data_IF_219866331912
#
_entry.id   IF_219866331912
#
_cell.length_a   1.000
_cell.length_b   1.000
_cell.length_c   1.000
_cell.angle_alpha   90.00
_cell.angle_beta   90.00
_cell.angle_gamma   90.00
#
_symmetry.space_group_name_H-M   'P 1'
#
loop_
_entity.id
_entity.type
_entity.pdbx_description
1 polymer ?
#
# COMPACT_ATOMS: atom_id res chain seq x y z
N UNK A 1 28.02 -1.64 21.02
CA UNK A 1 28.65 -1.68 19.81
C UNK A 1 28.94 -2.79 19.47
N UNK A 2 28.54 -3.29 17.92
CA UNK A 2 29.35 -4.76 17.46
C UNK A 2 30.53 -4.28 16.46
N UNK A 3 31.51 -5.43 16.63
CA UNK A 3 32.52 -5.09 15.74
C UNK A 3 32.62 -6.62 14.70
N UNK A 4 33.23 -6.10 13.58
CA UNK A 4 32.93 -7.24 12.25
C UNK A 4 34.18 -7.84 12.70
N UNK A 5 35.26 -7.75 13.24
CA UNK A 5 36.69 -8.50 13.56
C UNK A 5 36.87 -9.02 15.07
N UNK A 6 37.68 -9.93 14.97
CA UNK A 6 37.81 -10.35 16.18
C UNK A 6 38.98 -9.01 17.28
N UNK A 7 39.98 -8.50 16.31
CA UNK A 7 40.84 -7.71 17.12
C UNK A 7 40.08 -6.32 17.55
N UNK A 8 38.22 -6.27 17.23
CA UNK A 8 37.55 -4.74 17.60
C UNK A 8 38.18 -3.51 16.74
N UNK A 9 38.55 -3.75 15.46
CA UNK A 9 39.09 -2.37 14.63
C UNK A 9 37.72 -2.22 13.54
N UNK A 10 37.50 -2.61 13.42
CA UNK A 10 36.13 -2.07 12.30
C UNK A 10 34.33 -2.25 13.25
N UNK A 11 33.98 -0.42 12.88
CA UNK A 11 32.93 -1.05 14.10
C UNK A 11 31.39 -1.50 12.83
N UNK A 12 30.78 -2.32 13.54
CA UNK A 12 29.88 -2.90 12.02
C UNK A 12 28.41 -2.45 12.83
N UNK A 13 28.13 -2.57 13.77
CA UNK A 13 26.72 -2.14 14.33
C UNK A 13 26.64 -1.35 15.41
N UNK A 14 26.05 0.14 15.73
CA UNK A 14 26.28 0.87 16.40
C UNK A 14 24.60 0.85 17.16
N UNK A 15 24.17 0.13 18.70
CA UNK A 15 23.36 -0.10 18.72
C UNK A 15 22.36 1.00 20.24
N UNK A 16 21.88 1.70 19.95
CA UNK A 16 21.26 2.43 20.76
C UNK A 16 19.96 2.24 21.42
N UNK A 17 19.93 1.56 22.86
CA UNK A 17 18.81 1.61 23.34
C UNK A 17 18.07 2.63 24.09
N UNK A 18 16.88 2.90 24.27
CA UNK A 18 16.08 3.37 24.75
C UNK A 18 14.67 2.62 26.16
N UNK A 19 14.49 3.74 26.75
CA UNK A 19 13.77 2.94 27.91
C UNK A 19 12.32 2.13 26.78
N UNK A 20 11.94 1.39 27.47
CA UNK A 20 9.71 1.57 27.77
C UNK A 20 9.56 2.55 27.38
N UNK A 21 8.31 2.83 26.48
CA UNK A 21 6.84 3.91 26.48
C UNK A 21 8.01 5.46 26.37
N UNK A 22 8.82 5.72 25.88
CA UNK A 22 9.62 7.09 25.42
C UNK A 22 8.54 7.66 24.25
N UNK A 23 8.29 9.23 24.29
CA UNK A 23 7.35 9.49 23.36
C UNK A 23 8.20 9.43 21.87
N UNK A 24 7.50 9.69 21.19
CA UNK A 24 7.36 9.80 19.70
C UNK A 24 8.85 10.64 19.49
N UNK A 25 8.87 11.99 19.64
CA UNK A 25 9.70 12.81 19.56
C UNK A 25 10.84 12.45 20.39
N UNK A 26 11.13 11.98 21.31
CA UNK A 26 12.25 11.32 22.24
C UNK A 26 13.17 10.09 20.86
N UNK A 27 12.19 9.62 20.72
CA UNK A 27 12.52 8.36 19.89
C UNK A 27 13.03 8.88 18.25
N UNK A 28 12.38 10.08 17.56
CA UNK A 28 12.69 10.75 16.69
C UNK A 28 14.42 11.19 17.15
N UNK A 29 14.20 12.05 18.25
CA UNK A 29 15.79 12.62 18.37
C UNK A 29 16.77 11.47 19.15
N UNK A 30 16.43 10.14 19.63
CA UNK A 30 17.59 9.07 19.28
C UNK A 30 17.58 8.71 18.33
N UNK A 31 17.03 8.63 17.03
CA UNK A 31 17.64 8.48 15.76
C UNK A 31 18.43 9.35 15.50
N UNK A 32 18.15 10.17 15.56
CA UNK A 32 19.04 11.45 15.04
C UNK A 32 20.79 11.60 15.54
N UNK A 33 20.70 11.26 16.96
CA UNK A 33 21.52 11.13 17.94
C UNK A 33 22.69 9.72 17.60
N UNK A 34 21.68 8.67 17.08
CA UNK A 34 21.97 6.99 16.74
C UNK A 34 23.26 7.40 15.54
N UNK A 35 22.47 7.97 14.42
CA UNK A 35 22.91 8.42 13.15
C UNK A 35 24.66 9.00 13.73
N UNK A 36 24.31 10.08 14.77
CA UNK A 36 25.67 10.91 14.87
C UNK A 36 26.82 9.87 15.40
N UNK A 37 26.64 9.21 16.21
CA UNK A 37 27.40 7.77 16.87
C UNK A 37 27.81 7.71 15.95
N UNK A 38 27.12 6.87 15.09
CA UNK A 38 27.12 5.14 14.08
C UNK A 38 28.77 6.28 12.81
N UNK A 39 27.81 7.43 12.41
CA UNK A 39 29.13 8.05 10.86
C UNK A 39 30.53 8.54 12.23
N UNK A 40 30.27 9.10 13.20
CA UNK A 40 31.64 9.77 14.06
C UNK A 40 32.62 8.54 14.49
N UNK A 41 31.53 6.76 14.53
CA UNK A 41 33.00 5.51 14.67
C UNK A 41 32.53 4.92 13.36
N UNK A 42 32.41 5.34 12.01
CA UNK A 42 32.48 4.88 10.75
C UNK A 42 31.82 3.50 10.94
N UNK A 43 30.72 3.42 11.60
CA UNK A 43 29.80 1.94 11.81
C UNK A 43 28.90 1.80 10.41
N UNK A 44 28.60 0.44 10.16
CA UNK A 44 27.93 -0.16 8.79
C UNK A 44 26.33 0.06 9.14
N UNK A 45 25.97 -0.04 10.23
CA UNK A 45 24.76 -0.33 10.34
C UNK A 45 24.47 0.59 11.39
N UNK A 46 23.06 1.22 11.83
CA UNK A 46 22.46 1.34 13.14
C UNK A 46 21.50 0.92 13.20
N UNK A 47 21.52 0.32 14.82
CA UNK A 47 19.87 -0.23 15.15
C UNK A 47 19.84 0.48 16.68
N UNK A 48 18.19 1.35 16.40
CA UNK A 48 17.66 1.52 17.47
C UNK A 48 16.97 1.12 18.21
N UNK A 49 16.44 0.71 19.28
CA UNK A 49 15.34 -0.44 19.94
C UNK A 49 15.25 0.62 20.98
N UNK A 50 13.82 0.17 21.42
CA UNK A 50 13.18 0.04 22.88
C UNK A 50 12.80 -1.53 23.12
N UNK A 51 11.89 -1.33 24.11
CA UNK A 51 11.37 -2.82 24.03
C UNK A 51 10.20 -2.90 23.07
N UNK A 52 9.21 -2.01 22.71
CA UNK A 52 8.77 -2.30 21.82
C UNK A 52 8.86 -2.25 20.39
N UNK A 53 9.74 -1.15 19.76
CA UNK A 53 10.07 -0.89 18.54
C UNK A 53 11.71 -1.19 18.36
N UNK A 54 11.79 -1.75 17.23
CA UNK A 54 13.27 -1.84 16.60
C UNK A 54 12.94 -1.34 15.30
N UNK A 55 14.35 -0.46 14.76
CA UNK A 55 14.39 0.21 13.79
C UNK A 55 16.23 0.08 13.04
N UNK A 56 16.09 -0.33 12.06
CA UNK A 56 18.01 -1.13 11.40
C UNK A 56 17.68 0.37 9.89
N UNK A 57 19.01 0.91 10.49
CA UNK A 57 19.65 1.56 9.58
C UNK A 57 21.00 1.03 8.72
N UNK A 58 20.79 1.43 7.57
CA UNK A 58 22.59 1.38 6.66
C UNK A 58 23.15 2.69 6.74
N UNK A 59 24.17 3.03 7.32
CA UNK A 59 24.24 4.50 7.52
C UNK A 59 25.78 4.84 6.12
N UNK A 60 26.49 3.79 5.35
CA UNK A 60 27.05 3.84 4.66
C UNK A 60 26.44 4.15 2.96
N UNK A 61 25.56 3.82 2.77
CA UNK A 61 25.13 3.50 1.03
C UNK A 61 24.02 4.94 0.65
N UNK A 62 24.04 5.68 1.71
CA UNK A 62 22.92 6.88 1.79
C UNK A 62 23.05 7.99 2.27
N UNK A 63 22.72 8.94 1.55
CA UNK A 63 22.77 10.54 2.24
C UNK A 63 22.52 11.00 3.65
N UNK A 64 23.38 11.11 4.43
CA UNK A 64 22.62 11.33 6.04
C UNK A 64 21.31 12.04 6.09
N UNK A 65 21.13 13.19 5.18
CA UNK A 65 19.48 13.63 5.10
C UNK A 65 18.59 13.05 4.44
N UNK A 66 18.34 12.06 3.90
CA UNK A 66 17.58 10.99 3.47
C UNK A 66 17.19 9.48 4.54
N UNK A 67 17.47 9.70 5.47
CA UNK A 67 16.97 8.65 7.03
C UNK A 67 16.19 8.02 6.24
N UNK A 68 14.75 8.38 5.56
CA UNK A 68 13.86 7.66 5.19
C UNK A 68 14.50 5.94 4.06
N UNK A 69 15.45 6.67 3.40
CA UNK A 69 15.90 5.80 2.59
C UNK A 69 17.16 4.87 2.66
N UNK A 70 17.72 5.70 4.19
CA UNK A 70 18.58 4.75 4.91
C UNK A 70 18.46 3.43 5.53
N UNK A 71 16.64 3.15 6.27
CA UNK A 71 15.92 2.49 6.61
C UNK A 71 16.42 0.96 5.76
N UNK A 72 16.39 -0.08 7.05
CA UNK A 72 16.12 -1.24 6.02
C UNK A 72 15.23 -2.14 7.65
N UNK A 73 14.97 -3.28 6.68
CA UNK A 73 14.10 -4.36 7.45
C UNK A 73 14.80 -4.97 8.39
N UNK A 74 15.73 -5.14 8.84
CA UNK A 74 16.25 -5.83 9.94
C UNK A 74 18.26 -5.58 10.08
N UNK A 75 19.31 -5.97 10.70
CA UNK A 75 20.41 -5.90 10.73
C UNK A 75 20.96 -7.33 9.81
N UNK A 76 21.91 -7.47 8.66
CA UNK A 76 22.53 -8.75 8.60
C UNK A 76 22.73 -9.81 9.38
N UNK A 77 22.30 -11.00 9.15
CA UNK A 77 22.83 -12.57 9.32
C UNK A 77 24.22 -12.23 9.37
N UNK A 78 25.08 -12.51 10.44
CA UNK A 78 26.44 -13.32 10.24
C UNK A 78 27.16 -12.36 9.49
N UNK A 79 27.30 -11.49 9.54
CA UNK A 79 28.31 -10.20 8.66
C UNK A 79 27.67 -9.96 7.33
N UNK A 80 26.63 -10.71 6.56
CA UNK A 80 25.78 -10.44 5.37
C UNK A 80 25.34 -9.29 4.75
N UNK A 81 24.64 -9.07 4.07
CA UNK A 81 23.59 -8.11 3.29
C UNK A 81 22.92 -8.14 3.84
N UNK A 82 22.32 -7.05 3.88
CA UNK A 82 20.97 -6.13 4.84
C UNK A 82 19.90 -6.67 3.70
N UNK A 83 18.87 -7.63 4.33
CA UNK A 83 17.75 -8.00 3.57
C UNK A 83 17.26 -6.92 2.12
N UNK A 84 16.96 -7.55 1.11
CA UNK A 84 16.61 -6.62 0.03
C UNK A 84 15.39 -5.82 0.35
N UNK A 85 14.11 -6.51 1.08
CA UNK A 85 13.18 -5.82 1.19
C UNK A 85 13.33 -5.29 2.38
N UNK A 86 11.87 -4.00 2.86
CA UNK A 86 11.76 -3.03 4.15
C UNK A 86 10.42 -3.95 4.71
N UNK A 87 9.33 -3.95 3.90
CA UNK A 87 8.46 -3.86 4.05
C UNK A 87 7.77 -5.22 4.27
N UNK A 88 7.21 -5.53 5.27
CA UNK A 88 7.33 -6.81 6.03
C UNK A 88 6.16 -7.31 6.77
N UNK A 89 4.84 -7.83 6.33
CA UNK A 89 3.41 -7.96 6.90
C UNK A 89 3.82 -8.66 8.53
N UNK A 90 3.13 -7.67 9.40
CA UNK A 90 2.73 -8.18 10.95
C UNK A 90 4.19 -7.77 11.89
N UNK A 91 5.15 -6.85 11.06
CA UNK A 91 6.62 -6.53 11.69
C UNK A 91 6.20 -4.76 11.96
N UNK A 92 7.28 -4.20 12.45
CA UNK A 92 7.36 -2.57 12.68
C UNK A 92 7.60 -2.01 11.22
N UNK A 93 7.85 -2.76 10.59
CA UNK A 93 7.72 -2.39 8.92
C UNK A 93 6.75 -2.44 8.16
N UNK A 94 5.12 -2.74 8.90
CA UNK A 94 4.39 -3.19 7.94
C UNK A 94 4.01 -1.95 7.63
N UNK A 95 3.28 -2.49 6.35
CA UNK A 95 2.47 -1.60 5.41
C UNK A 95 1.39 -0.63 6.68
N UNK A 96 0.78 0.48 6.23
CA UNK A 96 -0.15 1.31 6.90
C UNK A 96 -1.09 1.23 5.90
N UNK A 97 -2.53 1.48 7.29
CA UNK A 97 -3.43 2.63 6.87
C UNK A 97 -3.14 3.87 6.63
N UNK A 98 -4.15 4.41 5.64
CA UNK A 98 -3.77 6.14 5.36
C UNK A 98 -5.23 6.70 5.33
N UNK A 99 -5.31 8.34 5.71
CA UNK A 99 -6.56 8.82 5.67
C UNK A 99 -6.95 9.06 3.92
N UNK A 100 -8.34 9.06 3.46
CA UNK A 100 -8.59 9.48 2.81
C UNK A 100 -7.79 10.63 1.79
N UNK A 101 -7.89 11.51 2.44
CA UNK A 101 -6.93 12.46 2.70
C UNK A 101 -5.67 12.40 1.64
N UNK A 102 -4.75 11.81 2.32
CA UNK A 102 -3.18 10.88 1.91
C UNK A 102 -3.30 10.18 0.56
N UNK A 103 -3.93 9.13 0.60
CA UNK A 103 -4.64 8.13 -0.34
C UNK A 103 -4.97 9.31 -1.45
N UNK A 104 -6.09 10.10 -1.45
CA UNK A 104 -6.27 10.90 -2.88
C UNK A 104 -4.78 11.76 -3.14
N UNK A 105 -4.31 12.24 -2.35
CA UNK A 105 -2.89 13.24 -2.65
C UNK A 105 -1.91 11.89 -3.32
N UNK A 106 -1.85 10.55 -2.86
CA UNK A 106 -1.00 9.84 -3.55
C UNK A 106 -1.27 9.37 -5.37
N UNK A 107 -2.68 8.96 -5.32
CA UNK A 107 -3.32 8.42 -6.11
C UNK A 107 -2.99 9.90 -7.31
N UNK A 108 -3.28 11.05 -7.13
CA UNK A 108 -2.75 12.20 -7.99
C UNK A 108 -1.70 11.94 -8.14
N UNK A 109 -0.48 11.49 -7.68
CA UNK A 109 1.04 11.92 -7.51
C UNK A 109 1.51 10.32 -8.78
N UNK A 110 0.48 9.64 -8.37
CA UNK A 110 0.96 8.06 -9.23
C UNK A 110 0.42 8.82 -11.00
N UNK A 111 -0.43 9.67 -10.81
CA UNK A 111 -1.28 9.85 -11.90
C UNK A 111 -0.37 10.34 -13.18
N UNK A 112 -0.08 11.54 -12.12
CA UNK A 112 0.60 12.72 -12.71
C UNK A 112 2.33 12.19 -13.20
N UNK A 113 2.97 10.95 -11.96
CA UNK A 113 4.07 10.05 -13.03
C UNK A 113 3.48 9.50 -14.46
N UNK A 114 2.48 9.08 -14.39
CA UNK A 114 2.20 8.32 -15.43
C UNK A 114 1.97 8.68 -17.20
N UNK A 115 1.00 10.03 -16.16
CA UNK A 115 0.57 10.87 -17.14
C UNK A 115 1.64 11.84 -18.24
N UNK A 116 2.83 11.86 -17.19
CA UNK A 116 4.04 12.71 -17.54
C UNK A 116 3.82 13.96 -18.89
N UNK A 117 2.72 14.74 -18.49
CA UNK A 117 2.97 15.89 -18.81
C UNK A 117 2.30 15.85 -20.50
N UNK A 118 1.06 15.06 -20.41
CA UNK A 118 0.38 15.10 -21.74
C UNK A 118 0.66 13.83 -22.80
N UNK A 119 1.44 13.36 -22.55
CA UNK A 119 2.21 12.00 -23.25
C UNK A 119 0.84 11.10 -23.65
N UNK A 120 0.39 10.47 -22.60
CA UNK A 120 -0.44 9.65 -22.57
C UNK A 120 -1.94 10.43 -22.30
N UNK A 121 -3.01 9.84 -22.98
CA UNK A 121 -4.42 10.26 -22.82
C UNK A 121 -4.99 10.15 -21.41
N UNK A 122 -5.76 11.00 -20.58
CA UNK A 122 -6.14 10.56 -18.85
C UNK A 122 -6.77 8.95 -18.92
N UNK A 123 -7.61 8.06 -20.07
CA UNK A 123 -8.25 7.44 -19.49
C UNK A 123 -7.18 6.72 -19.33
N UNK A 124 -6.37 6.23 -20.62
CA UNK A 124 -5.24 5.44 -21.14
C UNK A 124 -4.18 5.49 -19.80
N UNK A 125 -4.05 6.57 -18.88
CA UNK A 125 -3.13 6.33 -17.93
C UNK A 125 -4.03 6.44 -16.13
N UNK A 126 -5.57 6.36 -16.57
CA UNK A 126 -5.92 5.89 -15.43
C UNK A 126 -6.16 4.22 -15.24
N UNK A 127 -6.37 3.40 -16.58
CA UNK A 127 -6.37 2.53 -16.50
C UNK A 127 -5.08 1.63 -16.45
N UNK A 128 -3.53 2.26 -16.64
CA UNK A 128 -2.63 2.07 -16.61
C UNK A 128 -2.05 1.90 -14.55
N UNK A 129 -2.72 3.12 -14.09
CA UNK A 129 -2.88 3.25 -12.68
C UNK A 129 -3.68 1.75 -12.20
N UNK A 130 -4.43 1.71 -12.50
CA UNK A 130 -5.80 0.50 -12.17
C UNK A 130 -5.36 -0.63 -12.38
N UNK A 131 -4.19 -1.02 -13.20
CA UNK A 131 -3.55 -2.36 -13.09
C UNK A 131 -2.47 -2.60 -12.08
N UNK A 132 -1.95 -1.22 -11.82
CA UNK A 132 -1.00 -1.98 -10.70
C UNK A 132 -1.54 -1.67 -9.66
N UNK A 133 -2.04 -1.02 -9.25
CA UNK A 133 -3.19 -1.17 -8.42
C UNK A 133 -3.93 -2.26 -8.07
N UNK A 134 -3.88 -3.00 -8.52
CA UNK A 134 -4.34 -4.53 -8.49
C UNK A 134 -3.23 -5.36 -8.33
N UNK A 135 -2.28 -5.70 -8.88
CA UNK A 135 -1.27 -5.97 -8.98
C UNK A 135 -0.64 -5.50 -7.07
N UNK A 136 -0.81 -4.27 -6.81
CA UNK A 136 -1.11 -4.07 -5.46
C UNK A 136 -1.47 -4.90 -4.34
N UNK A 137 -3.22 -4.81 -4.59
CA UNK A 137 -4.19 -5.55 -3.67
C UNK A 137 -3.73 -6.88 -3.74
N UNK A 138 -3.40 -7.75 -4.95
CA UNK A 138 -3.44 -8.54 -4.93
C UNK A 138 -2.20 -9.37 -3.74
N UNK A 139 -0.51 -8.51 -3.89
CA UNK A 139 0.60 -8.82 -3.00
C UNK A 139 -0.64 -8.60 -1.80
N UNK A 140 -1.28 -7.33 -1.29
CA UNK A 140 -1.49 -7.62 -0.19
C UNK A 140 -2.41 -8.75 0.40
N UNK A 141 -3.11 -9.09 -0.12
CA UNK A 141 -3.91 -10.40 -0.24
C UNK A 141 -3.08 -11.53 -0.08
N UNK A 142 -2.27 -11.87 -0.79
CA UNK A 142 -1.77 -13.27 -0.80
C UNK A 142 -0.43 -13.74 0.27
N UNK A 143 -0.16 -12.11 0.68
CA UNK A 143 1.47 -12.15 1.45
C UNK A 143 1.23 -12.79 2.86
N UNK A 144 1.38 -13.94 3.42
CA UNK A 144 1.60 -14.35 4.75
C UNK A 144 1.70 -13.65 5.84
N UNK A 145 1.58 -13.44 7.01
CA UNK A 145 2.28 -13.16 8.15
C UNK A 145 3.70 -13.49 8.10
N UNK A 146 4.57 -12.19 8.75
CA UNK A 146 6.03 -12.39 8.78
C UNK A 146 6.61 -12.82 6.76
N UNK A 147 6.23 -12.93 6.22
CA UNK A 147 6.89 -12.53 4.55
C UNK A 147 6.84 -10.97 4.16
N UNK A 148 8.24 -10.57 3.50
CA UNK A 148 7.78 -9.59 2.54
C UNK A 148 6.91 -9.56 1.62
N UNK A 149 6.25 -8.02 1.67
CA UNK A 149 5.85 -7.88 0.22
C UNK A 149 6.59 -7.66 -0.96
N UNK A 150 6.23 -8.39 -1.92
CA UNK A 150 6.59 -7.99 -3.28
C UNK A 150 6.40 -6.74 -4.01
N UNK A 151 5.44 -6.13 -3.73
CA UNK A 151 5.21 -4.49 -4.34
C UNK A 151 5.95 -3.91 -3.67
N UNK A 152 7.30 -3.95 -3.72
CA UNK A 152 8.14 -2.64 -3.30
C UNK A 152 9.43 -2.52 -3.90
N UNK A 153 10.52 -1.39 -3.59
CA UNK A 153 11.43 -1.32 -4.35
C UNK A 153 12.46 -1.71 -3.42
N UNK A 154 13.03 -3.10 -3.54
CA UNK A 154 14.50 -3.57 -3.03
C UNK A 154 15.33 -2.89 -2.88
N UNK A 155 16.05 -2.84 -2.06
CA UNK A 155 17.78 -2.32 -1.53
C UNK A 155 18.81 -2.48 -3.04
N UNK A 156 18.77 -1.61 -3.60
CA UNK A 156 19.59 -2.01 -5.00
C UNK A 156 18.98 -2.31 -6.00
N UNK A 157 17.87 -2.83 -6.68
CA UNK A 157 16.63 -2.79 -7.28
C UNK A 157 16.81 -2.18 -8.12
N UNK A 158 16.76 -1.95 -9.11
CA UNK A 158 16.61 -1.55 -10.91
C UNK A 158 14.88 -1.60 -10.86
N UNK A 159 14.85 -0.53 -11.98
CA UNK A 159 13.07 -0.57 -12.89
C UNK A 159 12.94 -1.62 -13.27
N UNK A 160 13.93 -2.35 -14.07
CA UNK A 160 13.65 -3.89 -14.70
C UNK A 160 13.13 -4.91 -13.76
N UNK A 161 14.08 -5.11 -12.49
CA UNK A 161 13.49 -5.97 -11.77
C UNK A 161 12.25 -5.79 -11.02
N UNK A 162 11.75 -4.14 -10.20
CA UNK A 162 10.54 -4.30 -9.84
C UNK A 162 9.21 -4.32 -10.59
N UNK A 163 9.62 -3.90 -12.04
CA UNK A 163 8.33 -4.10 -12.89
C UNK A 163 8.23 -5.62 -13.24
N UNK A 164 9.41 -6.12 -13.68
CA UNK A 164 9.08 -7.75 -13.85
C UNK A 164 7.84 -8.36 -12.87
N UNK A 165 8.57 -8.14 -11.16
CA UNK A 165 7.95 -8.53 -10.21
C UNK A 165 6.19 -8.00 -10.50
N UNK A 166 6.02 -6.48 -10.41
CA UNK A 166 4.80 -6.21 -10.70
C UNK A 166 3.90 -6.31 -11.81
N UNK A 167 4.50 -6.85 -12.84
CA UNK A 167 3.85 -8.04 -14.46
C UNK A 167 3.82 -9.11 -13.34
N UNK A 168 4.39 -9.53 -12.75
CA UNK A 168 4.04 -11.41 -12.29
C UNK A 168 2.93 -10.62 -11.41
N UNK A 169 2.95 -10.19 -10.29
CA UNK A 169 1.67 -9.70 -9.00
C UNK A 169 0.55 -9.41 -10.36
N UNK A 170 0.32 -8.78 -11.31
CA UNK A 170 -0.63 -8.07 -12.00
C UNK A 170 -1.36 -9.74 -12.70
N UNK A 171 -0.50 -10.40 -13.53
CA UNK A 171 -1.10 -11.66 -14.26
C UNK A 171 -1.06 -12.53 -12.94
N UNK A 172 -0.66 -12.54 -11.92
CA UNK A 172 -1.37 -13.47 -10.25
C UNK A 172 -2.86 -12.68 -10.56
N UNK A 173 -3.27 -11.66 -10.23
CA UNK A 173 -4.55 -10.56 -10.30
C UNK A 173 -5.47 -11.07 -11.21
N UNK A 174 -4.62 -11.10 -12.89
CA UNK A 174 -5.47 -11.54 -13.56
C UNK A 174 -6.06 -13.06 -13.97
N UNK A 175 -5.21 -13.87 -13.73
CA UNK A 175 -5.79 -15.01 -13.26
C UNK A 175 -6.88 -15.14 -12.69
N UNK A 176 -6.92 -14.49 -11.23
CA UNK A 176 -8.64 -14.71 -10.77
C UNK A 176 -9.73 -14.36 -11.47
N UNK A 177 -9.33 -13.24 -12.23
CA UNK A 177 -10.65 -12.09 -13.22
C UNK A 177 -10.11 -11.68 -14.08
N UNK A 178 -10.15 -12.96 -15.21
CA UNK A 178 -9.59 -12.93 -17.06
C UNK A 178 -10.49 -11.83 -18.00
N UNK A 179 -11.83 -11.63 -17.06
CA UNK A 179 -12.52 -10.64 -18.25
C UNK A 179 -12.81 -9.38 -17.51
N UNK A 180 -12.19 -9.09 -16.41
CA UNK A 180 -11.83 -7.39 -15.79
C UNK A 180 -10.39 -6.97 -16.77
N UNK A 181 -9.51 -7.54 -16.20
CA UNK A 181 -8.31 -6.92 -17.18
C UNK A 181 -7.64 -8.29 -17.87
N UNK A 182 -7.64 -7.57 -19.80
CA UNK A 182 -7.50 -8.14 -21.25
C UNK A 182 -6.13 -8.13 -21.36
N UNK A 183 -5.33 -6.64 -21.16
CA UNK A 183 -4.30 -6.16 -21.10
C UNK A 183 -3.57 -6.07 -20.53
N UNK A 184 -2.17 -6.24 -21.15
CA UNK A 184 -0.94 -5.62 -20.25
C UNK A 184 -0.73 -4.31 -19.57
N UNK A 185 0.20 -4.52 -18.99
CA UNK A 185 0.78 -2.89 -18.13
C UNK A 185 2.12 -2.48 -19.70
N UNK A 186 1.04 -1.30 -20.15
CA UNK A 186 2.13 -0.73 -21.38
C UNK A 186 2.96 0.43 -20.83
N UNK A 187 2.80 0.70 -19.53
CA UNK A 187 3.70 2.31 -19.61
C UNK A 187 5.19 1.44 -19.37
N UNK A 188 6.04 2.50 -19.42
CA UNK A 188 7.51 2.52 -19.06
C UNK A 188 7.70 1.97 -17.78
N UNK A 189 8.93 1.35 -17.82
CA UNK A 189 9.66 0.91 -16.12
C UNK A 189 9.94 1.73 -15.08
N UNK A 190 10.50 2.82 -15.77
CA UNK A 190 10.63 3.95 -14.49
C UNK A 190 9.55 4.42 -14.35
N UNK A 191 8.35 4.71 -14.99
CA UNK A 191 6.53 5.01 -14.56
C UNK A 191 6.64 3.61 -13.44
N UNK A 192 6.40 2.55 -13.38
CA UNK A 192 5.87 1.43 -12.56
C UNK A 192 7.03 1.36 -11.40
N UNK A 193 8.21 1.58 -11.92
CA UNK A 193 9.50 1.86 -10.34
C UNK A 193 8.87 2.96 -9.83
N UNK A 194 8.37 4.34 -9.65
CA UNK A 194 8.07 5.62 -9.18
C UNK A 194 7.00 5.32 -8.25
N UNK A 195 5.77 4.78 -9.44
CA UNK A 195 4.56 4.68 -8.79
C UNK A 195 4.43 3.13 -7.61
N UNK A 196 5.13 2.62 -7.66
CA UNK A 196 5.65 1.27 -6.46
C UNK A 196 6.57 2.42 -5.52
N UNK A 197 7.08 3.04 -5.76
CA UNK A 197 8.04 3.86 -4.59
C UNK A 197 6.89 4.71 -4.14
N UNK A 198 5.92 5.38 -4.55
CA UNK A 198 4.63 6.14 -3.54
C UNK A 198 4.01 5.27 -3.00
N UNK A 199 3.66 4.42 -3.83
CA UNK A 199 2.80 3.53 -3.03
C UNK A 199 2.84 2.21 -1.97
N UNK A 200 4.30 2.26 -2.07
CA UNK A 200 5.00 1.05 -1.15
C UNK A 200 4.85 0.79 0.17
N UNK A 201 4.66 1.42 0.69
CA UNK A 201 4.43 1.97 2.32
C UNK A 201 3.23 1.91 3.08
N UNK A 202 1.79 2.34 2.06
CA UNK A 202 0.84 2.65 2.41
C UNK A 202 0.29 0.81 2.11
N UNK A 203 -1.26 0.51 3.22
CA UNK A 203 -2.16 -0.39 2.61
C UNK A 203 -3.29 -0.36 1.71
N UNK A 204 -3.44 -0.84 1.29
CA UNK A 204 -5.29 -0.59 0.33
C UNK A 204 -6.11 -1.37 1.02
N UNK A 205 -6.02 -2.44 1.13
CA UNK A 205 -7.01 -3.48 2.13
C UNK A 205 -7.29 -2.92 3.76
N UNK A 206 -6.16 -2.61 4.03
CA UNK A 206 -6.44 -2.06 5.55
C UNK A 206 -7.42 -0.71 5.52
N UNK A 207 -7.28 0.39 4.21
CA UNK A 207 -8.12 1.60 4.37
C UNK A 207 -9.43 1.22 3.90
N UNK A 208 -10.33 1.92 4.64
CA UNK A 208 -12.19 1.52 4.21
C UNK A 208 -12.27 1.79 3.03
N UNK A 209 -13.50 1.11 2.79
CA UNK A 209 -13.79 1.09 1.20
C UNK A 209 -14.40 2.35 0.74
N UNK A 210 -14.95 3.17 2.17
CA UNK A 210 -15.14 4.26 0.79
C UNK A 210 -14.09 5.57 1.08
N UNK A 211 -13.35 5.40 2.05
CA UNK A 211 -12.04 6.37 1.88
C UNK A 211 -11.57 5.72 0.47
N UNK A 212 -11.16 4.70 0.00
CA UNK A 212 -10.69 3.82 -1.26
C UNK A 212 -11.40 4.81 -2.83
N UNK A 213 -13.31 4.55 -1.98
CA UNK A 213 -13.70 4.87 -3.30
C UNK A 213 -14.17 6.17 -3.73
N UNK A 214 -13.70 6.56 -2.38
CA UNK A 214 -13.59 8.36 -2.48
C UNK A 214 -12.83 9.18 -3.41
N UNK A 215 -11.86 8.24 -2.56
CA UNK A 215 -10.42 8.73 -3.37
C UNK A 215 -10.11 8.26 -5.03
N UNK A 216 -11.17 7.36 -5.17
CA UNK A 216 -11.03 6.61 -7.29
C UNK A 216 -12.28 8.35 -7.76
N UNK A 217 -12.78 8.42 -6.66
CA UNK A 217 -13.82 9.30 -8.07
C UNK A 217 -13.57 10.86 -7.59
N UNK A 218 -12.87 11.11 -6.78
CA UNK A 218 -12.31 12.22 -6.95
C UNK A 218 -10.87 12.41 -7.55
N UNK A 219 -10.25 11.42 -7.88
CA UNK A 219 -9.12 10.89 -8.72
C UNK A 219 -9.76 10.87 -10.61
N UNK A 220 -11.05 10.30 -10.68
CA UNK A 220 -11.37 10.18 -12.07
C UNK A 220 -12.25 11.49 -11.99
N UNK A 221 -12.97 12.11 -11.40
CA UNK A 221 -13.25 13.07 -11.02
C UNK A 221 -11.94 14.24 -11.80
N UNK A 222 -10.79 14.32 -11.10
CA UNK A 222 -9.58 15.14 -12.11
C UNK A 222 -9.12 14.75 -12.99
N UNK A 223 -9.35 13.87 -13.37
CA UNK A 223 -8.80 13.23 -14.24
C UNK A 223 -9.55 13.60 -15.60
N UNK A 224 -10.87 13.79 -15.44
CA UNK A 224 -12.01 13.70 -16.67
C UNK A 224 -12.53 15.06 -16.73
N UNK A 225 -12.57 15.46 -15.86
CA UNK A 225 -12.81 17.66 -16.12
C UNK A 225 -12.70 18.41 -17.30
N UNK A 226 -11.85 17.58 -18.12
CA UNK A 226 -11.33 18.21 -19.24
C UNK A 226 -12.24 17.52 -20.36
N UNK A 227 -12.82 17.02 -20.82
CA UNK A 227 -13.68 16.52 -21.81
C UNK A 227 -14.38 14.96 -22.06
N UNK A 228 -14.47 14.42 -20.63
CA UNK A 228 -15.84 12.75 -20.82
C UNK A 228 -17.21 13.09 -20.25
N UNK A 229 -17.67 14.21 -19.95
CA UNK A 229 -18.50 14.18 -19.10
C UNK A 229 -19.48 13.87 -18.05
N UNK A 230 -18.68 12.53 -18.08
CA UNK A 230 -19.16 11.72 -16.57
C UNK A 230 -19.38 12.43 -15.43
N UNK A 231 -20.53 12.50 -14.72
CA UNK A 231 -20.54 13.61 -13.82
C UNK A 231 -21.70 12.17 -12.70
N UNK A 232 -20.27 11.88 -11.22
CA UNK A 232 -20.97 10.74 -10.49
C UNK A 232 -21.84 11.57 -9.52
N UNK A 233 -23.08 10.71 -9.26
CA UNK A 233 -23.53 11.18 -8.21
C UNK A 233 -23.73 11.22 -7.08
N UNK A 234 -23.98 12.27 -6.49
CA UNK A 234 -23.36 12.97 -4.86
C UNK A 234 -23.80 11.71 -4.29
N UNK A 235 -22.33 11.77 -3.55
CA UNK A 235 -22.63 10.07 -2.34
C UNK A 235 -24.01 10.66 -1.11
N UNK A 236 -24.40 11.95 -0.67
CA UNK A 236 -25.15 12.41 -0.29
C UNK A 236 -26.95 11.33 -0.83
N UNK A 237 -26.87 11.54 -2.03
CA UNK A 237 -28.06 11.51 -3.13
C UNK A 237 -28.23 9.76 -2.83
N UNK A 238 -26.75 9.10 -2.84
CA UNK A 238 -26.81 7.28 -3.28
C UNK A 238 -27.05 6.93 -2.04
N UNK A 239 -26.60 7.37 -0.86
CA UNK A 239 -26.81 6.67 0.65
C UNK A 239 -28.16 7.35 0.64
N UNK A 240 -29.21 8.49 0.23
CA UNK A 240 -30.30 8.52 0.43
C UNK A 240 -31.33 7.43 0.00
N UNK A 241 -30.79 7.15 -1.32
CA UNK A 241 -31.35 6.41 -1.95
C UNK A 241 -31.68 4.70 -1.30
N UNK A 242 -30.31 4.23 -1.29
CA UNK A 242 -30.06 2.98 -0.23
C UNK A 242 -30.45 3.13 0.93
N UNK A 243 -30.03 4.03 1.97
CA UNK A 243 -31.18 4.02 2.66
C UNK A 243 -32.28 4.26 2.87
N UNK A 244 -32.85 4.34 2.05
CA UNK A 244 -34.72 4.39 1.63
C UNK A 244 -35.18 3.18 1.15
N UNK A 245 -34.18 2.51 0.42
CA UNK A 245 -34.64 1.02 0.61
C UNK A 245 -34.37 0.24 0.55
N UNK A 246 -33.90 -0.10 1.55
CA UNK A 246 -33.36 -0.94 2.45
C UNK A 246 -33.01 -1.92 2.28
N UNK A 247 -32.21 -2.39 1.42
CA UNK A 247 -32.01 -3.63 0.70
C UNK A 247 -31.14 -4.57 1.83
N UNK A 248 -31.65 -5.92 1.63
CA UNK A 248 -30.66 -6.92 2.60
C UNK A 248 -30.57 -8.10 1.70
N UNK A 249 -29.91 -9.12 2.76
CA UNK A 249 -29.04 -10.07 2.05
C UNK A 249 -30.11 -11.39 0.55
N UNK A 250 -31.15 -11.05 0.74
CA UNK A 250 -32.01 -11.73 -0.25
C UNK A 250 -32.09 -11.00 -1.24
N UNK A 251 -32.13 -9.75 -1.29
CA UNK A 251 -32.58 -8.63 -2.12
C UNK A 251 -31.41 -8.91 -3.61
N UNK A 252 -31.99 -8.53 -4.71
CA UNK A 252 -31.18 -9.02 -6.01
C UNK A 252 -30.90 -7.16 -6.37
N UNK A 253 -29.65 -6.50 -6.71
CA UNK A 253 -29.60 -5.36 -6.59
C UNK A 253 -29.02 -4.90 -8.31
N UNK A 254 -30.15 -4.74 -9.27
CA UNK A 254 -29.96 -4.12 -10.30
C UNK A 254 -29.43 -2.28 -10.94
N UNK A 255 -28.28 -2.33 -11.02
CA UNK A 255 -28.20 -0.60 -11.60
C UNK A 255 -27.83 -1.11 -12.98
N UNK A 256 -28.94 -0.37 -13.80
CA UNK A 256 -29.09 -0.54 -15.47
C UNK A 256 -28.43 0.55 -16.12
N UNK A 257 -27.48 1.62 -15.15
CA UNK A 257 -26.39 3.06 -15.43
C UNK A 257 -25.60 3.00 -14.85
N UNK A 258 -24.24 1.97 -14.12
CA UNK A 258 -24.01 1.87 -12.68
C UNK A 258 -23.33 2.95 -12.65
N UNK A 259 -22.40 3.36 -13.71
CA UNK A 259 -20.74 3.98 -14.12
C UNK A 259 -20.01 3.53 -13.18
N UNK A 260 -19.74 4.23 -12.29
CA UNK A 260 -18.55 3.56 -11.22
C UNK A 260 -19.27 2.77 -10.32
N UNK A 261 -20.29 2.18 -10.52
CA UNK A 261 -21.17 1.23 -9.44
C UNK A 261 -21.04 2.03 -8.31
N UNK A 262 -21.31 3.36 -8.05
CA UNK A 262 -21.94 4.10 -6.34
C UNK A 262 -22.95 3.86 -5.96
N UNK A 263 -24.19 3.34 -6.85
CA UNK A 263 -25.40 2.64 -5.55
C UNK A 263 -25.15 1.07 -5.60
N UNK A 264 -24.54 0.91 -6.33
CA UNK A 264 -24.17 -0.88 -5.86
C UNK A 264 -23.25 -1.39 -5.13
N UNK A 265 -21.91 -0.60 -4.85
CA UNK A 265 -20.96 -0.67 -3.41
C UNK A 265 -21.61 0.09 -2.48
N UNK A 266 -22.67 1.00 -2.49
CA UNK A 266 -23.22 1.75 -1.23
C UNK A 266 -24.07 0.71 -0.69
N UNK A 267 -25.25 -0.01 -1.56
CA UNK A 267 -25.81 -1.26 -1.16
C UNK A 267 -24.93 -2.41 -0.88
N UNK A 268 -23.96 -3.02 -1.20
CA UNK A 268 -23.40 -3.66 -0.49
C UNK A 268 -23.04 -3.91 0.44
N UNK A 269 -22.38 -2.15 1.11
CA UNK A 269 -21.56 -1.51 1.93
C UNK A 269 -23.17 -2.12 3.35
N UNK A 270 -24.04 -1.69 2.93
CA UNK A 270 -25.01 -1.91 3.97
C UNK A 270 -25.80 -3.07 4.32
N UNK A 271 -25.85 -4.32 2.96
CA UNK A 271 -26.33 -5.49 3.46
C UNK A 271 -24.99 -6.31 4.12
N UNK A 272 -23.46 -5.67 3.63
CA UNK A 272 -22.43 -6.25 4.30
C UNK A 272 -22.39 -6.20 6.23
N UNK A 273 -22.79 -4.72 6.19
CA UNK A 273 -23.44 -4.29 7.92
C UNK A 273 -23.92 -5.40 8.68
N UNK A 274 -25.54 -5.22 7.88
CA UNK A 274 -26.05 -5.83 8.16
C UNK A 274 -25.79 -7.77 8.51
N UNK A 275 -25.39 -8.39 7.47
CA UNK A 275 -24.38 -10.12 7.79
C UNK A 275 -23.67 -9.58 9.02
N UNK A 276 -22.94 -8.63 9.49
CA UNK A 276 -21.84 -8.90 10.53
C UNK A 276 -22.90 -8.39 11.67
N UNK A 277 -23.92 -7.46 11.51
CA UNK A 277 -25.10 -7.96 12.59
C UNK A 277 -25.57 -8.55 13.23
N UNK A 278 -26.34 -9.25 12.39
CA UNK A 278 -27.39 -10.54 12.15
C UNK A 278 -26.54 -11.84 12.32
N UNK A 279 -25.37 -11.76 12.10
CA UNK A 279 -24.22 -12.88 12.31
C UNK A 279 -23.04 -12.87 13.21
N UNK A 280 -23.29 -11.82 14.14
CA UNK A 280 -22.20 -11.87 15.26
C UNK A 280 -21.57 -13.50 16.06
N UNK A 281 -20.31 -13.16 15.92
CA UNK A 281 -19.38 -14.48 15.94
C UNK A 281 -19.66 -15.59 15.45
N UNK A 282 -20.41 -15.25 14.08
CA UNK A 282 -20.37 -16.73 12.94
C UNK A 282 -19.31 -16.26 12.01
N UNK A 283 -17.90 -16.24 11.90
CA UNK A 283 -17.03 -15.05 11.18
C UNK A 283 -16.80 -16.17 9.90
N UNK A 284 -16.94 -17.54 10.08
CA UNK A 284 -17.29 -18.55 8.90
C UNK A 284 -18.42 -18.20 7.26
N UNK A 285 -19.59 -17.89 8.36
CA UNK A 285 -20.87 -17.86 8.19
C UNK A 285 -21.26 -16.45 7.57
N UNK A 286 -21.00 -15.13 7.89
CA UNK A 286 -20.57 -14.00 7.36
C UNK A 286 -19.53 -13.76 6.23
N UNK A 287 -18.13 -14.13 6.37
CA UNK A 287 -17.49 -14.13 4.80
C UNK A 287 -18.30 -14.92 3.95
N UNK A 288 -19.08 -16.24 4.05
CA UNK A 288 -20.00 -16.92 2.91
C UNK A 288 -20.73 -16.29 2.72
N UNK A 289 -21.86 -15.26 3.34
CA UNK A 289 -22.49 -14.89 2.78
C UNK A 289 -22.46 -13.30 2.21
N UNK A 290 -21.15 -12.87 2.67
CA UNK A 290 -20.74 -11.66 1.98
C UNK A 290 -19.87 -11.80 0.41
N UNK A 291 -19.84 -12.96 0.61
CA UNK A 291 -19.26 -13.79 -0.64
C UNK A 291 -20.37 -13.98 -1.47
N UNK A 292 -21.37 -14.68 -1.54
CA UNK A 292 -22.74 -15.16 -1.83
C UNK A 292 -23.15 -13.80 -2.43
N UNK A 293 -23.46 -12.50 -1.54
CA UNK A 293 -24.48 -11.79 -2.09
C UNK A 293 -23.76 -11.23 -3.39
N UNK A 294 -22.14 -10.56 -2.69
CA UNK A 294 -21.19 -9.70 -3.89
C UNK A 294 -21.29 -10.30 -5.50
N UNK A 295 -21.27 -11.84 -5.41
CA UNK A 295 -21.55 -12.71 -6.58
C UNK A 295 -22.60 -13.08 -7.21
N UNK A 296 -23.64 -13.18 -5.86
CA UNK A 296 -25.06 -13.39 -7.38
C UNK A 296 -26.09 -12.50 -7.04
N UNK A 297 -25.99 -11.70 -6.40
CA UNK A 297 -27.47 -10.27 -5.79
C UNK A 297 -26.78 -9.05 -6.47
N UNK A 298 -25.60 -8.78 -6.88
CA UNK A 298 -24.91 -7.30 -7.52
C UNK A 298 -24.66 -7.50 -8.61
#
# INVERSE_FOLDING_TARGET
>A
MVYSDDNFQENYIVVENKKENISESDFNQAIEQGFGNANSLRAKYLLISNFDKKFAYDIQNYPPNERDQNKISDIPINYGLAPTFLYKKGSDNDIIEVSFATLSSLFKKCHDVIWAGGKLDPSTAFDEMSKILFAKIQDEKTTRRNNYYKFQVGQDENEVIVSQRIFDLYNEARAIDPNVFTEDIKIPYSKIYEVVKILQSISLNKTDIDSKGQAFEIFLGVVFRGGLGQYFTRRQIVEFGVNFLEPDENDTILDPSCGSGGFLLYSMKKVFEQIEKDYEGEDDLISSKKFSFANNNI
#
